data_IF_056483290565
#
_entry.id   IF_056483290565
#
_cell.length_a   1.000
_cell.length_b   1.000
_cell.length_c   1.000
_cell.angle_alpha   90.00
_cell.angle_beta   90.00
_cell.angle_gamma   90.00
#
_symmetry.space_group_name_H-M   'P 1'
#
loop_
_entity.id
_entity.type
_entity.pdbx_description
1 polymer ?
#
# COMPACT_ATOMS: atom_id res chain seq x y z
N UNK A 1 26.18 17.23 35.55
CA UNK A 1 25.55 18.24 35.60
C UNK A 1 24.66 18.04 34.55
N UNK A 2 23.43 17.69 34.97
CA UNK A 2 22.01 17.55 34.01
C UNK A 2 21.88 19.33 33.14
N UNK A 3 22.11 19.23 31.68
CA UNK A 3 22.10 20.37 31.51
C UNK A 3 20.40 21.33 31.29
N UNK A 4 20.42 21.77 31.87
CA UNK A 4 19.16 22.31 32.85
C UNK A 4 18.34 23.04 31.37
N UNK A 5 19.49 23.62 30.22
CA UNK A 5 18.62 24.54 29.27
C UNK A 5 18.61 23.18 28.18
N UNK A 6 19.17 22.18 28.20
CA UNK A 6 18.35 20.96 27.25
C UNK A 6 17.20 20.68 27.93
N UNK A 7 16.80 20.18 28.96
CA UNK A 7 15.63 19.71 29.81
C UNK A 7 14.80 21.05 29.62
N UNK A 8 14.82 22.03 29.39
CA UNK A 8 13.82 23.14 29.18
C UNK A 8 13.44 23.28 28.11
N UNK A 9 14.14 23.34 26.73
CA UNK A 9 13.83 23.13 25.59
C UNK A 9 13.50 22.20 25.06
N UNK A 10 13.35 20.88 25.44
CA UNK A 10 12.86 19.63 25.38
C UNK A 10 11.75 19.65 25.70
N UNK A 11 11.23 20.44 26.99
CA UNK A 11 9.74 20.47 27.64
C UNK A 11 8.93 21.29 26.55
N UNK A 12 8.93 22.44 25.95
CA UNK A 12 8.68 23.37 25.46
C UNK A 12 8.11 22.85 24.03
N UNK A 13 9.21 21.91 23.46
CA UNK A 13 9.26 21.41 22.08
C UNK A 13 8.18 20.33 22.00
N UNK A 14 7.84 19.80 23.45
CA UNK A 14 7.03 18.67 23.91
C UNK A 14 5.69 19.32 23.88
N UNK A 15 5.92 20.59 25.12
CA UNK A 15 4.30 20.99 25.12
C UNK A 15 3.98 21.45 23.76
N UNK A 16 4.85 22.25 22.66
CA UNK A 16 4.22 22.70 21.32
C UNK A 16 3.86 21.49 20.05
N UNK A 17 4.61 20.59 20.60
CA UNK A 17 3.88 19.35 19.78
C UNK A 17 3.37 18.33 20.79
N UNK A 18 2.56 18.66 21.43
CA UNK A 18 1.33 17.85 22.52
C UNK A 18 0.12 18.87 21.47
N UNK A 19 0.47 20.14 21.97
CA UNK A 19 -0.71 21.34 21.95
C UNK A 19 -0.96 21.03 20.28
N UNK A 20 0.05 21.07 19.02
CA UNK A 20 -0.34 20.97 17.82
C UNK A 20 -1.12 19.53 17.30
N UNK A 21 -0.79 18.16 18.07
CA UNK A 21 -1.34 17.39 18.21
C UNK A 21 -2.48 17.11 18.79
N UNK A 22 -3.19 17.69 19.75
CA UNK A 22 -4.26 17.50 20.78
C UNK A 22 -5.56 18.81 19.48
N UNK A 23 -4.69 19.69 18.80
CA UNK A 23 -5.88 20.00 17.82
C UNK A 23 -5.98 19.18 16.92
N UNK A 24 -5.04 18.69 16.06
CA UNK A 24 -5.31 17.25 15.34
C UNK A 24 -6.07 16.27 15.64
N UNK A 25 -6.06 15.59 16.57
CA UNK A 25 -6.83 14.84 17.82
C UNK A 25 -8.45 14.93 17.55
N UNK A 26 -8.35 16.43 18.39
CA UNK A 26 -10.31 16.98 18.22
C UNK A 26 -10.62 17.14 16.91
N UNK A 27 -9.66 17.29 15.71
CA UNK A 27 -10.60 17.23 14.55
C UNK A 27 -11.33 15.98 14.41
N UNK A 28 -12.62 15.97 14.30
CA UNK A 28 -13.20 14.75 13.68
C UNK A 28 -13.11 13.80 12.88
N UNK A 29 -12.13 12.89 13.05
CA UNK A 29 -12.01 11.57 12.58
C UNK A 29 -13.60 10.84 12.25
N UNK A 30 -13.28 11.57 10.85
CA UNK A 30 -14.33 10.35 10.06
C UNK A 30 -14.42 9.49 10.88
N UNK A 31 -15.00 8.36 11.62
CA UNK A 31 -14.86 7.17 11.13
C UNK A 31 -15.31 6.42 10.25
N UNK A 32 -14.18 5.57 9.77
CA UNK A 32 -14.86 5.19 8.35
C UNK A 32 -15.49 5.73 7.10
N UNK A 33 -15.33 7.18 6.88
CA UNK A 33 -15.48 7.73 5.67
C UNK A 33 -14.55 6.98 4.36
N UNK A 34 -15.05 6.23 3.46
CA UNK A 34 -14.87 5.88 2.19
C UNK A 34 -14.74 7.43 1.94
N UNK A 35 -13.57 8.07 1.15
CA UNK A 35 -13.99 9.27 0.76
C UNK A 35 -15.27 9.09 -0.94
N UNK A 36 -16.25 9.19 -1.17
CA UNK A 36 -16.73 9.13 -2.16
C UNK A 36 -16.63 10.02 -3.71
N UNK A 37 -16.20 9.28 -4.49
CA UNK A 37 -16.10 9.68 -6.17
C UNK A 37 -16.88 9.15 -6.74
N UNK A 38 -17.17 10.64 -7.85
CA UNK A 38 -18.25 10.40 -9.27
C UNK A 38 -17.42 9.52 -10.10
N UNK A 39 -18.38 8.83 -11.22
CA UNK A 39 -17.53 8.33 -12.10
C UNK A 39 -16.17 9.16 -12.56
N UNK A 40 -16.85 10.30 -13.07
CA UNK A 40 -15.95 11.41 -13.98
C UNK A 40 -14.59 11.60 -13.06
N UNK A 41 -14.66 11.81 -12.07
CA UNK A 41 -13.58 12.04 -11.51
C UNK A 41 -12.72 11.07 -11.23
N UNK A 42 -13.14 9.52 -11.35
CA UNK A 42 -12.18 8.69 -11.28
C UNK A 42 -11.89 8.33 -13.13
N UNK A 43 -12.47 8.93 -13.88
CA UNK A 43 -11.75 8.83 -15.09
C UNK A 43 -11.08 9.68 -15.18
N UNK A 44 -11.20 10.90 -14.90
CA UNK A 44 -9.87 12.11 -14.89
C UNK A 44 -8.45 11.52 -14.02
N UNK A 45 -8.43 11.09 -13.17
CA UNK A 45 -7.58 10.39 -12.14
C UNK A 45 -7.13 8.79 -13.27
N UNK A 46 -7.69 8.12 -13.69
CA UNK A 46 -6.90 7.65 -14.80
C UNK A 46 -6.19 7.88 -15.81
N UNK A 47 -7.27 8.64 -16.58
CA UNK A 47 -6.26 9.59 -17.73
C UNK A 47 -5.46 10.45 -17.02
N UNK A 48 -4.83 11.11 -15.84
CA UNK A 48 -4.01 10.94 -15.15
C UNK A 48 -2.82 10.17 -15.31
N UNK A 49 -2.71 9.21 -14.87
CA UNK A 49 -2.32 8.10 -14.84
C UNK A 49 -2.12 7.31 -16.32
N UNK A 50 -2.23 8.12 -17.63
CA UNK A 50 -1.99 7.72 -19.04
C UNK A 50 -3.14 6.69 -19.49
N UNK A 51 -4.10 6.38 -18.71
CA UNK A 51 -5.31 5.26 -18.97
C UNK A 51 -6.28 6.20 -19.23
N UNK A 52 -6.87 6.39 -21.04
CA UNK A 52 -7.68 6.84 -21.22
C UNK A 52 -9.01 5.62 -21.38
N UNK A 53 -9.98 5.78 -20.70
CA UNK A 53 -11.12 4.88 -20.62
C UNK A 53 -12.06 5.51 -20.82
N UNK A 54 -13.40 4.78 -21.22
CA UNK A 54 -14.81 5.31 -20.76
C UNK A 54 -15.58 4.58 -19.61
N UNK A 55 -16.38 5.58 -19.22
CA UNK A 55 -16.97 5.05 -18.04
C UNK A 55 -17.71 2.98 -18.24
N UNK A 56 -18.26 2.81 -19.44
CA UNK A 56 -18.57 1.74 -19.86
C UNK A 56 -17.38 0.47 -19.39
N UNK A 57 -16.20 0.91 -19.86
CA UNK A 57 -15.09 0.26 -19.54
C UNK A 57 -14.82 -0.14 -17.87
N UNK A 58 -15.14 1.34 -17.32
CA UNK A 58 -14.92 1.30 -16.05
C UNK A 58 -16.01 0.71 -14.98
N UNK A 59 -17.37 0.51 -15.85
CA UNK A 59 -18.48 -0.54 -15.06
C UNK A 59 -18.21 -1.98 -15.19
N UNK A 60 -17.30 -2.17 -16.25
CA UNK A 60 -16.76 -3.69 -16.66
C UNK A 60 -16.24 -4.02 -15.60
N UNK A 61 -15.07 -3.71 -15.29
CA UNK A 61 -13.88 -3.96 -14.57
C UNK A 61 -14.78 -3.81 -12.73
N UNK A 62 -15.86 -3.35 -12.64
CA UNK A 62 -17.06 -3.41 -11.74
C UNK A 62 -17.42 -4.76 -11.61
N UNK A 63 -18.07 -5.09 -12.91
CA UNK A 63 -18.58 -6.25 -13.38
C UNK A 63 -17.97 -7.83 -12.81
N UNK A 64 -16.65 -7.01 -13.22
CA UNK A 64 -15.51 -8.67 -13.48
C UNK A 64 -15.13 -8.59 -11.60
N UNK A 65 -15.49 -7.83 -10.98
CA UNK A 65 -14.63 -7.69 -9.43
C UNK A 65 -13.63 -7.14 -9.56
N UNK A 66 -12.86 -6.94 -10.44
CA UNK A 66 -11.52 -6.14 -10.83
C UNK A 66 -11.38 -4.85 -10.12
N UNK A 67 -12.18 -3.88 -8.95
CA UNK A 67 -12.61 -2.47 -8.30
C UNK A 67 -13.67 -3.04 -7.48
N UNK A 68 -13.99 -2.16 -6.13
CA UNK A 68 -14.43 -2.15 -5.40
C UNK A 68 -16.15 -1.87 -5.81
N UNK A 69 -17.08 -2.73 -5.32
CA UNK A 69 -18.38 -2.09 -6.24
C UNK A 69 -18.55 -0.64 -5.37
N UNK A 70 -19.21 0.07 -6.05
CA UNK A 70 -19.45 1.73 -6.50
C UNK A 70 -21.03 1.31 -5.26
N UNK A 71 -21.14 2.22 -4.50
CA UNK A 71 -22.80 2.57 -3.94
C UNK A 71 -23.68 3.64 -5.08
N UNK A 72 -24.60 2.97 -4.65
CA UNK A 72 -25.56 3.32 -5.98
C UNK A 72 -27.10 3.87 -5.21
N UNK A 73 -27.08 4.71 -5.37
CA UNK A 73 -28.45 5.86 -4.84
C UNK A 73 -29.38 6.17 -5.58
N UNK A 74 -30.39 6.20 -5.81
CA UNK A 74 -31.48 7.25 -5.96
C UNK A 74 -31.35 8.66 -5.60
N UNK A 75 -31.45 9.78 -6.82
CA UNK A 75 -31.06 11.18 -6.33
C UNK A 75 -32.52 11.49 -6.52
N UNK A 76 -33.57 11.37 -5.84
CA UNK A 76 -34.94 11.21 -6.26
C UNK A 76 -35.87 11.37 -7.03
N UNK A 77 -36.93 11.98 -7.63
CA UNK A 77 -37.78 12.28 -8.31
C UNK A 77 -37.21 13.06 -9.53
N UNK A 78 -37.40 12.31 -10.82
CA UNK A 78 -36.43 13.08 -12.23
C UNK A 78 -35.21 13.46 -12.18
N UNK A 79 -34.32 12.64 -11.18
CA UNK A 79 -32.64 13.32 -10.94
C UNK A 79 -31.96 12.12 -11.59
N UNK A 80 -32.54 10.81 -11.70
CA UNK A 80 -31.83 9.36 -12.56
C UNK A 80 -31.26 8.95 -10.99
N UNK A 81 -30.15 8.22 -11.83
CA UNK A 81 -29.31 7.41 -10.28
C UNK A 81 -27.99 8.00 -10.13
N UNK A 82 -27.24 7.82 -8.89
CA UNK A 82 -26.11 8.30 -8.51
C UNK A 82 -25.08 7.29 -7.96
N UNK A 83 -24.20 7.30 -8.81
CA UNK A 83 -23.25 5.99 -8.77
C UNK A 83 -22.10 6.62 -7.94
N UNK A 84 -21.24 6.05 -6.91
CA UNK A 84 -20.70 6.57 -5.85
C UNK A 84 -19.14 5.95 -5.39
N UNK A 85 -18.12 6.07 -6.21
CA UNK A 85 -17.10 4.94 -6.32
C UNK A 85 -16.68 5.13 -4.86
N UNK A 86 -15.43 4.07 -4.07
CA UNK A 86 -14.62 4.59 -3.29
C UNK A 86 -13.39 5.29 -3.85
N UNK A 87 -12.53 5.65 -2.64
CA UNK A 87 -11.50 7.04 -3.51
C UNK A 87 -10.27 6.21 -3.88
N UNK A 88 -10.34 4.98 -3.07
CA UNK A 88 -9.42 3.43 -3.44
C UNK A 88 -9.45 3.30 -4.84
N UNK A 89 -10.26 3.44 -5.75
CA UNK A 89 -11.07 2.83 -6.71
C UNK A 89 -10.18 2.80 -8.06
N UNK A 90 -9.38 4.43 -8.26
CA UNK A 90 -8.51 4.69 -9.22
C UNK A 90 -7.06 3.93 -8.96
N UNK A 91 -6.99 3.27 -7.80
CA UNK A 91 -5.20 2.40 -7.55
C UNK A 91 -5.87 1.25 -7.68
N UNK A 92 -6.73 0.46 -6.95
CA UNK A 92 -7.48 -0.61 -7.79
C UNK A 92 -7.71 -0.93 -9.23
N UNK A 93 -7.77 -0.22 -10.30
CA UNK A 93 -8.42 0.07 -11.20
C UNK A 93 -7.05 -0.21 -12.10
N UNK A 94 -5.70 1.14 -11.46
CA UNK A 94 -4.37 0.91 -12.09
C UNK A 94 -3.91 -0.81 -12.15
N UNK A 95 -3.86 -1.17 -10.62
CA UNK A 95 -3.10 -2.59 -10.73
C UNK A 95 -3.73 -3.64 -11.46
N UNK A 96 -5.37 -3.40 -11.30
CA UNK A 96 -5.90 -4.57 -12.61
C UNK A 96 -5.61 -4.27 -13.59
N UNK A 97 -5.36 -3.16 -13.95
CA UNK A 97 -5.20 -3.08 -15.51
C UNK A 97 -3.06 -2.94 -16.09
N UNK A 98 -2.54 -2.85 -15.44
CA UNK A 98 -1.46 -2.87 -15.25
C UNK A 98 -0.87 -4.89 -15.29
N UNK A 99 -1.84 -5.16 -14.40
CA UNK A 99 -1.43 -6.96 -14.18
C UNK A 99 -1.71 -7.14 -15.92
N UNK A 100 -3.28 -7.21 -16.33
CA UNK A 100 -4.34 -7.57 -17.88
C UNK A 100 -3.45 -6.92 -18.99
N UNK A 101 -3.28 -5.60 -18.93
CA UNK A 101 -2.29 -5.15 -20.34
C UNK A 101 -0.87 -4.63 -20.28
N UNK A 102 -0.12 -4.92 -18.87
CA UNK A 102 1.30 -4.82 -19.13
C UNK A 102 2.28 -6.11 -19.21
N UNK A 103 3.40 -6.39 -18.68
CA UNK A 103 3.98 -7.69 -19.47
C UNK A 103 3.11 -8.76 -19.26
N UNK A 104 2.88 -9.00 -17.78
CA UNK A 104 2.67 -10.49 -17.64
C UNK A 104 1.37 -10.85 -18.28
N UNK A 105 0.25 -9.51 -18.91
CA UNK A 105 -0.87 -10.08 -19.47
C UNK A 105 -1.69 -11.08 -18.74
N UNK A 106 -1.88 -11.36 -17.38
CA UNK A 106 -2.77 -11.70 -16.84
C UNK A 106 -4.64 -12.06 -17.06
N UNK A 107 -4.99 -13.02 -16.89
CA UNK A 107 -6.35 -13.32 -17.08
C UNK A 107 -7.03 -12.47 -16.43
N UNK A 108 -8.13 -11.86 -16.66
CA UNK A 108 -9.32 -11.40 -15.78
C UNK A 108 -9.71 -12.25 -14.54
N UNK A 109 -9.93 -13.48 -14.46
CA UNK A 109 -9.98 -14.38 -13.76
C UNK A 109 -9.36 -14.30 -12.49
N UNK A 110 -7.86 -14.12 -12.79
CA UNK A 110 -6.62 -14.35 -12.21
C UNK A 110 -6.30 -12.77 -11.35
N UNK A 111 -6.71 -12.08 -11.93
CA UNK A 111 -6.42 -10.80 -10.89
C UNK A 111 -7.57 -10.28 -10.60
N UNK A 112 -9.26 -11.15 -10.76
CA UNK A 112 -9.94 -10.79 -9.72
C UNK A 112 -9.69 -11.80 -8.72
N UNK A 113 -9.20 -13.07 -8.54
CA UNK A 113 -8.14 -14.04 -7.49
C UNK A 113 -6.97 -13.40 -6.54
N UNK A 114 -6.25 -13.03 -7.78
CA UNK A 114 -4.74 -11.88 -6.96
C UNK A 114 -5.59 -10.77 -6.04
N UNK A 115 -6.65 -9.65 -6.67
CA UNK A 115 -6.99 -8.73 -5.85
C UNK A 115 -7.70 -9.60 -4.05
N UNK A 116 -8.89 -10.24 -4.70
CA UNK A 116 -9.10 -11.14 -3.83
C UNK A 116 -8.01 -11.73 -2.33
N UNK A 117 -7.18 -12.17 -2.49
CA UNK A 117 -5.78 -12.96 -2.12
C UNK A 117 -5.24 -11.27 -1.60
N UNK A 118 -4.67 -10.48 -2.25
CA UNK A 118 -4.27 -9.78 -1.74
C UNK A 118 -4.75 -8.36 -0.86
N UNK A 119 -6.52 -8.55 -0.85
CA UNK A 119 -7.32 -8.16 0.07
C UNK A 119 -7.56 -8.57 1.27
N UNK A 120 -7.34 -10.08 1.05
CA UNK A 120 -7.53 -10.66 2.69
C UNK A 120 -6.75 -10.69 3.99
N UNK A 121 -5.93 -9.72 3.81
CA UNK A 121 -5.51 -9.30 5.46
C UNK A 121 -4.04 -9.76 5.76
N UNK A 122 -4.13 -11.53 5.35
CA UNK A 122 -3.02 -12.04 5.86
C UNK A 122 -1.36 -11.80 4.54
N UNK A 123 -0.84 -10.30 4.18
CA UNK A 123 -0.09 -9.94 3.73
C UNK A 123 1.18 -10.96 3.91
N UNK A 124 1.18 -11.06 5.06
CA UNK A 124 2.56 -11.94 5.85
C UNK A 124 2.61 -13.01 5.59
N UNK A 125 1.78 -13.72 5.34
CA UNK A 125 1.02 -15.31 4.58
C UNK A 125 1.21 -15.42 3.32
N UNK A 126 0.73 -14.60 2.52
CA UNK A 126 1.09 -14.05 1.07
C UNK A 126 2.75 -13.61 0.81
N UNK A 127 3.70 -13.74 1.48
CA UNK A 127 4.92 -12.61 0.92
C UNK A 127 5.46 -14.56 1.98
N UNK A 128 5.31 -14.93 2.53
CA UNK A 128 5.85 -16.13 2.90
C UNK A 128 5.76 -16.94 2.01
N UNK A 129 4.63 -17.77 1.75
CA UNK A 129 4.07 -18.48 1.00
C UNK A 129 4.91 -18.32 -0.73
N UNK A 130 4.87 -17.01 -1.34
CA UNK A 130 5.49 -16.66 -2.02
C UNK A 130 6.83 -17.06 -2.60
N UNK A 131 7.95 -16.20 -1.33
CA UNK A 131 8.90 -15.94 -1.18
C UNK A 131 10.02 -16.69 -1.01
N UNK A 132 9.23 -17.70 -0.21
CA UNK A 132 9.83 -19.17 0.86
C UNK A 132 9.38 -19.95 0.55
N UNK A 133 8.21 -20.47 0.29
CA UNK A 133 7.62 -21.62 -0.42
C UNK A 133 7.34 -21.65 -1.55
N UNK A 134 8.31 -20.74 -2.38
CA UNK A 134 7.93 -21.40 -4.09
C UNK A 134 6.83 -20.65 -4.91
N UNK A 135 5.55 -20.29 -4.32
CA UNK A 135 4.43 -20.03 -4.83
C UNK A 135 4.39 -19.00 -5.50
N UNK A 136 5.07 -19.40 -6.78
CA UNK A 136 5.04 -18.31 -8.24
C UNK A 136 3.38 -17.94 -8.20
N UNK A 137 2.25 -18.17 -8.02
CA UNK A 137 0.86 -17.90 -8.15
C UNK A 137 0.67 -16.43 -7.30
N UNK A 138 1.71 -16.26 -6.33
CA UNK A 138 0.77 -15.27 -5.31
C UNK A 138 1.89 -14.35 -5.31
N UNK A 139 2.98 -14.20 -6.75
CA UNK A 139 3.67 -13.44 -6.79
C UNK A 139 2.86 -12.01 -7.31
N UNK A 140 1.91 -12.25 -8.60
CA UNK A 140 0.90 -11.39 -8.95
C UNK A 140 -0.31 -10.30 -7.89
N UNK A 141 -0.38 -11.55 -7.20
CA UNK A 141 -1.21 -10.92 -5.68
C UNK A 141 0.12 -9.87 -5.02
N UNK A 142 0.91 -9.97 -4.93
CA UNK A 142 1.64 -9.22 -4.39
C UNK A 142 2.02 -7.94 -5.14
N UNK A 143 2.66 -8.32 -6.54
CA UNK A 143 2.68 -7.11 -7.48
C UNK A 143 1.26 -6.60 -7.77
N UNK A 144 -0.02 -6.51 -7.53
CA UNK A 144 -1.02 -5.73 -7.41
C UNK A 144 -1.17 -4.95 -6.29
N UNK A 145 -0.67 -6.06 -5.10
CA UNK A 145 -0.57 -5.11 -3.53
C UNK A 145 -0.12 -4.07 -3.97
N UNK A 146 1.26 -3.99 -4.65
CA UNK A 146 2.48 -3.20 -4.65
C UNK A 146 1.74 -2.12 -5.65
N UNK A 147 1.26 -2.20 -6.16
CA UNK A 147 1.04 -1.55 -7.46
C UNK A 147 0.01 -0.20 -7.03
N UNK A 148 -1.37 -0.97 -6.38
CA UNK A 148 -2.55 -0.52 -5.72
C UNK A 148 -1.75 0.27 -4.83
N UNK A 149 -1.04 0.37 -3.56
CA UNK A 149 -0.43 1.16 -2.57
C UNK A 149 0.48 2.10 -3.35
N UNK A 150 1.46 1.83 -4.04
CA UNK A 150 1.82 2.97 -4.88
C UNK A 150 1.52 3.70 -5.46
N UNK A 151 -0.27 3.93 -5.92
CA UNK A 151 -0.61 4.39 -6.46
C UNK A 151 -1.48 5.66 -5.31
N UNK A 152 -1.85 4.71 -4.00
CA UNK A 152 -2.55 5.27 -2.54
C UNK A 152 -1.79 6.65 -2.04
N UNK A 153 -0.62 5.82 -1.80
CA UNK A 153 0.94 6.80 -1.40
C UNK A 153 0.84 8.77 -2.18
N UNK A 154 0.48 8.19 -4.07
CA UNK A 154 0.51 9.15 -4.67
C UNK A 154 1.84 9.21 -5.77
N UNK A 155 2.25 7.97 -5.61
CA UNK A 155 3.59 8.17 -6.66
C UNK A 155 2.43 7.62 -8.12
N UNK A 156 3.21 8.22 -9.33
CA UNK A 156 3.44 8.34 -10.29
C UNK A 156 3.22 7.09 -11.11
N UNK A 157 2.58 6.49 -11.80
CA UNK A 157 2.48 5.00 -12.34
C UNK A 157 3.68 4.25 -12.98
N UNK A 158 5.06 5.21 -13.60
CA UNK A 158 5.40 5.15 -14.03
C UNK A 158 7.49 5.34 -12.66
N UNK A 159 6.59 5.73 -11.57
CA UNK A 159 7.76 5.84 -10.23
C UNK A 159 8.54 4.46 -10.20
N UNK A 160 9.82 4.49 -10.01
CA UNK A 160 10.63 3.31 -9.45
C UNK A 160 10.36 3.02 -8.19
N UNK A 161 9.58 2.30 -7.38
CA UNK A 161 9.22 2.28 -5.81
C UNK A 161 9.73 0.95 -5.54
N UNK A 162 10.88 0.74 -4.66
CA UNK A 162 11.44 -0.49 -4.40
C UNK A 162 10.52 -0.45 -2.75
N UNK A 163 10.49 -1.55 -2.42
CA UNK A 163 9.31 -2.22 -0.81
C UNK A 163 11.05 -2.82 -0.60
N UNK A 164 11.27 -2.36 0.74
CA UNK A 164 12.28 -3.47 1.61
C UNK A 164 11.46 -4.08 2.88
N UNK A 165 12.16 -5.20 2.73
CA UNK A 165 11.60 -5.86 4.33
C UNK A 165 12.46 -5.90 5.01
N UNK A 166 12.75 -4.51 6.07
CA UNK A 166 13.40 -4.62 7.10
C UNK A 166 12.82 -5.13 7.99
N UNK A 167 13.56 -6.57 8.63
CA UNK A 167 12.98 -6.93 10.36
C UNK A 167 13.35 -6.40 11.73
N UNK A 168 13.64 -5.53 11.37
CA UNK A 168 14.22 -4.59 12.40
C UNK A 168 13.58 -3.59 12.84
N UNK A 169 12.87 -3.79 13.93
CA UNK A 169 12.06 -3.28 14.46
C UNK A 169 12.19 -1.31 15.47
N UNK A 170 13.82 -2.02 15.39
CA UNK A 170 14.53 -0.93 15.99
C UNK A 170 15.97 0.12 15.24
N UNK A 171 15.85 -0.09 14.03
CA UNK A 171 16.23 0.83 12.89
C UNK A 171 15.68 1.69 12.17
N UNK A 172 14.31 1.72 12.13
CA UNK A 172 13.28 2.66 11.29
C UNK A 172 13.68 3.83 12.32
N UNK A 173 14.65 4.59 13.05
CA UNK A 173 15.03 6.18 13.44
C UNK A 173 13.54 6.73 13.34
N UNK A 174 13.03 7.15 12.63
CA UNK A 174 11.68 8.04 12.54
C UNK A 174 10.77 7.09 11.89
N UNK A 175 9.11 6.76 12.03
CA UNK A 175 8.31 6.72 11.32
C UNK A 175 8.35 7.41 10.03
N UNK A 176 8.47 7.01 8.74
CA UNK A 176 8.11 7.38 7.81
C UNK A 176 7.05 8.17 7.14
N UNK A 177 7.24 9.89 7.83
CA UNK A 177 6.22 10.74 7.23
C UNK A 177 5.98 10.54 5.84
N UNK A 178 5.16 10.93 5.39
CA UNK A 178 4.68 11.02 3.73
C UNK A 178 5.27 12.30 3.53
N UNK A 179 6.05 12.84 4.13
CA UNK A 179 6.30 14.31 3.48
C UNK A 179 8.42 14.14 2.87
N UNK A 180 8.81 12.93 3.66
CA UNK A 180 10.44 12.91 3.71
C UNK A 180 10.67 12.40 2.92
N UNK A 181 10.44 11.75 1.68
CA UNK A 181 11.48 11.11 0.67
C UNK A 181 11.49 12.14 -0.56
N UNK A 182 11.31 13.32 -0.72
CA UNK A 182 12.03 14.37 -1.55
C UNK A 182 12.85 15.26 -0.75
N UNK A 183 13.88 14.25 -1.17
CA UNK A 183 14.84 14.98 -0.23
C UNK A 183 16.72 14.27 -0.16
N UNK A 184 17.27 14.02 -0.85
CA UNK A 184 18.44 13.73 -1.10
C UNK A 184 19.57 12.43 -1.18
N UNK A 185 19.87 11.90 -1.55
CA UNK A 185 21.45 10.98 -1.49
C UNK A 185 21.37 9.61 -0.85
N UNK A 186 21.88 9.16 -1.99
CA UNK A 186 22.32 7.35 -1.46
C UNK A 186 23.69 7.60 -0.61
N UNK A 187 24.26 6.41 -0.07
CA UNK A 187 24.49 5.34 -0.27
C UNK A 187 24.76 4.43 1.77
N UNK A 188 24.67 2.87 1.65
CA UNK A 188 26.10 2.31 2.25
C UNK A 188 25.91 0.63 2.35
N UNK A 189 26.56 -0.08 1.36
CA UNK A 189 26.82 -1.58 1.84
C UNK A 189 25.69 -2.49 0.87
N UNK A 190 25.93 -2.89 -0.34
CA UNK A 190 25.58 -4.07 -0.56
C UNK A 190 26.29 -5.02 0.25
N UNK A 191 25.65 -6.08 0.79
CA UNK A 191 25.75 -7.41 1.06
C UNK A 191 25.73 -8.01 -0.06
N UNK A 192 27.28 -9.22 -0.06
CA UNK A 192 26.99 -10.26 -1.17
C UNK A 192 26.05 -11.48 -1.06
N UNK A 193 25.68 -12.08 -1.83
CA UNK A 193 24.68 -13.10 -1.42
C UNK A 193 25.34 -13.89 -0.83
N UNK A 194 27.08 -14.43 -0.75
CA UNK A 194 27.36 -15.62 0.09
C UNK A 194 27.44 -14.64 1.68
N UNK A 195 27.40 -13.76 2.04
CA UNK A 195 27.13 -12.71 3.39
C UNK A 195 25.97 -13.44 3.72
N UNK A 196 24.77 -12.90 2.68
CA UNK A 196 23.28 -13.44 2.91
C UNK A 196 22.89 -15.10 3.32
N UNK A 197 23.46 -15.57 2.67
CA UNK A 197 24.28 -17.28 3.17
C UNK A 197 24.65 -17.72 4.24
N UNK A 198 25.51 -17.18 4.83
CA UNK A 198 26.57 -16.98 6.07
C UNK A 198 25.07 -16.65 7.40
N UNK A 199 24.61 -15.54 7.15
CA UNK A 199 23.72 -15.17 7.94
C UNK A 199 22.52 -16.16 7.98
N UNK A 200 22.04 -16.81 6.73
CA UNK A 200 20.50 -17.64 7.06
C UNK A 200 21.35 -18.97 7.47
N UNK A 201 22.17 -19.81 7.08
CA UNK A 201 23.10 -21.07 7.65
C UNK A 201 23.09 -20.72 9.57
N UNK A 202 23.25 -19.67 9.96
CA UNK A 202 23.73 -19.22 11.07
C UNK A 202 22.01 -19.46 11.95
N UNK A 203 20.86 -19.25 11.24
CA UNK A 203 19.52 -18.68 11.54
C UNK A 203 19.04 -20.61 11.65
N UNK A 204 19.21 -21.22 10.87
CA UNK A 204 18.76 -22.47 10.79
C UNK A 204 19.41 -23.46 11.40
N UNK A 205 20.85 -23.38 12.40
CA UNK A 205 21.39 -23.97 13.35
C UNK A 205 20.46 -22.99 14.85
N UNK A 206 20.54 -21.92 15.04
CA UNK A 206 19.62 -21.22 15.91
C UNK A 206 17.90 -22.07 16.41
N UNK A 207 17.59 -22.17 15.44
CA UNK A 207 16.34 -22.39 15.24
C UNK A 207 15.83 -23.73 15.25
N UNK A 208 16.94 -24.66 14.65
CA UNK A 208 16.80 -26.01 14.75
C UNK A 208 17.26 -27.03 15.88
N UNK A 209 17.81 -25.68 16.72
CA UNK A 209 18.07 -25.90 18.41
C UNK A 209 17.09 -25.61 19.70
N UNK A 210 15.48 -25.28 19.11
CA UNK A 210 14.34 -24.82 19.71
C UNK A 210 13.43 -25.94 19.56
N UNK A 211 13.70 -26.79 18.86
CA UNK A 211 12.64 -28.28 18.57
C UNK A 211 13.47 -29.33 18.93
N UNK A 212 14.31 -29.70 20.13
CA UNK A 212 14.85 -30.36 21.18
C UNK A 212 15.13 -30.31 21.78
N UNK A 213 13.93 -29.48 22.68
CA UNK A 213 13.66 -29.66 24.59
C UNK A 213 11.90 -29.75 24.32
N UNK A 214 11.26 -30.82 24.16
CA UNK A 214 10.01 -31.23 24.61
C UNK A 214 10.30 -33.37 24.57
#
# INVERSE_FOLDING_TARGET
>A
MLNLQKAEKNFWDNVSYNSSLAKSRAKPRHRGMVRIMRPEVVLRMLSEFGIDITERTLQKYVKNELIPMPERRSAGRGKGRITDYADETPAEFFASYRLMHGPKRCTTEQVRADRKKALSGNIKALMREAFFEGRLEHLTAIEWLSERDKILQGYAPDDEVFYSLTLERGSIKDPVREGAVLGKKKPLKEQTPEEMLKIMERWVDVLGREDNQE
#
